data_IF_088180663037
#
_entry.id   IF_088180663037
#
_cell.length_a   1.000
_cell.length_b   1.000
_cell.length_c   1.000
_cell.angle_alpha   90.00
_cell.angle_beta   90.00
_cell.angle_gamma   90.00
#
_symmetry.space_group_name_H-M   'P 1'
#
loop_
_entity.id
_entity.type
_entity.pdbx_description
1 polymer ?
#
# COMPACT_ATOMS: atom_id res chain seq x y z
N UNK A 1 21.78 15.03 -2.58
CA UNK A 1 20.87 14.23 -1.91
C UNK A 1 19.33 14.55 -2.04
N UNK A 2 18.78 13.74 -2.89
CA UNK A 2 17.20 14.21 -3.15
C UNK A 2 16.11 13.89 -1.51
N UNK A 3 15.58 15.25 -1.56
CA UNK A 3 14.71 15.01 -0.24
C UNK A 3 13.40 14.84 -0.19
N UNK A 4 12.60 15.06 -1.32
CA UNK A 4 11.09 14.82 -1.08
C UNK A 4 11.23 14.38 -2.66
N UNK A 5 9.99 13.46 -3.09
CA UNK A 5 9.78 13.04 -4.74
C UNK A 5 8.13 13.33 -4.57
N UNK A 6 7.87 14.15 -5.05
CA UNK A 6 5.68 13.71 -5.13
C UNK A 6 5.74 14.09 -6.53
N UNK A 7 5.39 13.29 -7.48
CA UNK A 7 5.04 13.02 -9.36
C UNK A 7 3.68 13.15 -9.14
N UNK A 8 2.77 13.07 -9.15
CA UNK A 8 1.50 13.19 -9.46
C UNK A 8 0.81 14.13 -8.78
N UNK A 9 -0.06 14.60 -9.39
CA UNK A 9 -0.97 15.83 -8.59
C UNK A 9 -1.71 15.22 -7.81
N UNK A 10 -2.29 15.79 -6.86
CA UNK A 10 -3.16 15.45 -6.42
C UNK A 10 -4.34 15.81 -6.09
N UNK A 11 -5.20 15.11 -5.98
CA UNK A 11 -6.80 15.52 -5.87
C UNK A 11 -7.68 15.27 -5.22
N UNK A 12 -8.57 15.85 -4.29
CA UNK A 12 -9.47 15.23 -3.38
C UNK A 12 -10.78 15.74 -4.16
N UNK A 13 -11.79 14.91 -3.87
CA UNK A 13 -13.15 15.22 -4.09
C UNK A 13 -14.11 14.76 -3.17
N UNK A 14 -15.29 15.45 -3.05
CA UNK A 14 -16.19 14.51 -1.67
C UNK A 14 -16.87 13.15 -2.57
N UNK A 15 -16.84 12.89 -3.40
CA UNK A 15 -17.99 12.16 -3.93
C UNK A 15 -17.07 11.69 -5.65
N UNK A 16 -17.62 10.74 -5.77
CA UNK A 16 -17.48 10.45 -7.74
C UNK A 16 -17.85 11.24 -8.07
N UNK A 17 -19.31 11.50 -8.20
CA UNK A 17 -20.15 12.67 -8.93
C UNK A 17 -19.21 13.91 -9.56
N UNK A 18 -18.70 14.56 -8.23
CA UNK A 18 -17.61 15.51 -8.64
C UNK A 18 -16.25 15.30 -9.59
N UNK A 19 -15.66 13.99 -9.03
CA UNK A 19 -14.74 13.40 -9.68
C UNK A 19 -14.73 13.46 -11.54
N UNK A 20 -16.08 12.51 -11.76
CA UNK A 20 -16.70 12.58 -13.20
C UNK A 20 -17.03 13.69 -14.20
N UNK A 21 -17.71 14.86 -13.49
CA UNK A 21 -17.05 15.88 -13.69
C UNK A 21 -16.56 16.40 -14.07
N UNK A 22 -15.08 16.71 -13.64
CA UNK A 22 -13.77 17.19 -13.98
C UNK A 22 -13.21 16.44 -14.65
N UNK A 23 -12.64 15.10 -14.67
CA UNK A 23 -12.23 14.68 -15.51
C UNK A 23 -13.13 14.11 -16.72
N UNK A 24 -14.65 14.15 -16.89
CA UNK A 24 -14.86 13.96 -18.34
C UNK A 24 -14.36 12.21 -19.11
N UNK A 25 -14.88 11.62 -18.35
CA UNK A 25 -14.53 9.98 -19.03
C UNK A 25 -15.38 9.81 -19.71
N UNK A 26 -14.43 9.04 -21.58
CA UNK A 26 -14.91 9.10 -22.56
C UNK A 26 -14.51 8.14 -23.21
N UNK A 27 -14.26 7.86 -24.52
CA UNK A 27 -14.11 6.64 -25.53
C UNK A 27 -12.61 6.22 -25.67
N UNK A 28 -11.52 7.39 -25.22
CA UNK A 28 -10.53 7.26 -24.99
C UNK A 28 -9.48 6.68 -23.83
N UNK A 29 -10.68 6.23 -22.93
CA UNK A 29 -10.50 5.85 -21.69
C UNK A 29 -10.61 4.55 -21.38
N UNK A 30 -9.41 3.97 -20.73
CA UNK A 30 -9.41 2.04 -20.03
C UNK A 30 -9.80 2.63 -18.57
N UNK A 31 -10.94 2.16 -18.47
CA UNK A 31 -11.13 1.95 -16.72
C UNK A 31 -10.93 0.71 -16.37
N UNK A 32 -10.43 0.63 -15.03
CA UNK A 32 -9.70 -0.57 -14.32
C UNK A 32 -10.23 -0.55 -13.14
N UNK A 33 -11.05 -1.59 -13.02
CA UNK A 33 -12.00 -1.59 -11.64
C UNK A 33 -12.30 -3.11 -11.10
N UNK A 34 -13.21 -3.01 -9.94
CA UNK A 34 -14.19 -4.46 -9.51
C UNK A 34 -15.82 -4.05 -9.89
N UNK A 35 -16.17 -5.13 -10.17
CA UNK A 35 -17.26 -5.68 -10.22
C UNK A 35 -18.28 -4.94 -9.15
N UNK A 36 -18.34 -4.58 -7.62
CA UNK A 36 -19.00 -4.03 -6.93
C UNK A 36 -18.49 -2.35 -6.73
N UNK A 37 -16.92 -2.10 -7.11
CA UNK A 37 -17.57 -0.41 -7.29
C UNK A 37 -17.87 -0.23 -8.40
N UNK A 38 -17.97 -0.90 -9.80
CA UNK A 38 -18.60 -0.58 -10.64
C UNK A 38 -20.15 -0.15 -10.71
N UNK A 39 -20.47 -1.31 -9.83
CA UNK A 39 -22.04 -1.37 -9.63
C UNK A 39 -22.30 -0.15 -9.08
N UNK A 40 -21.81 0.04 -8.01
CA UNK A 40 -22.05 1.15 -6.55
C UNK A 40 -21.89 2.47 -7.06
N UNK A 41 -20.78 2.69 -7.87
CA UNK A 41 -20.29 4.43 -8.37
C UNK A 41 -20.28 4.38 -9.26
N UNK A 42 -19.90 3.84 -10.61
CA UNK A 42 -19.13 4.15 -11.53
C UNK A 42 -20.37 3.72 -12.79
N UNK A 43 -21.20 2.58 -12.97
CA UNK A 43 -21.70 2.20 -14.16
C UNK A 43 -22.98 3.78 -14.72
N UNK A 44 -23.37 4.38 -13.95
CA UNK A 44 -23.82 5.39 -14.37
C UNK A 44 -23.20 6.48 -15.22
N UNK A 45 -21.73 6.73 -14.66
CA UNK A 45 -20.87 7.74 -15.09
C UNK A 45 -20.24 7.31 -16.32
N UNK A 46 -20.08 6.05 -16.46
CA UNK A 46 -19.23 5.15 -17.94
C UNK A 46 -19.93 4.82 -18.63
N UNK A 47 -19.84 5.21 -19.97
CA UNK A 47 -20.94 5.01 -21.22
C UNK A 47 -20.13 4.47 -22.19
N UNK A 48 -19.18 4.86 -23.20
CA UNK A 48 -18.18 4.98 -24.29
C UNK A 48 -16.88 4.45 -24.10
N UNK A 49 -16.14 4.47 -22.52
CA UNK A 49 -15.12 3.93 -21.76
C UNK A 49 -15.31 2.28 -22.52
N UNK A 50 -13.95 2.23 -22.17
CA UNK A 50 -13.61 0.47 -22.28
C UNK A 50 -13.51 0.18 -20.52
N UNK A 51 -14.40 -0.48 -20.09
CA UNK A 51 -14.07 -1.32 -19.12
C UNK A 51 -13.65 -2.94 -18.65
N UNK A 52 -12.46 -2.82 -18.11
CA UNK A 52 -12.14 -3.86 -17.11
C UNK A 52 -12.33 -4.11 -15.76
N UNK A 53 -13.52 -5.46 -15.30
CA UNK A 53 -13.74 -5.93 -14.45
C UNK A 53 -12.79 -6.69 -13.55
N UNK A 54 -11.89 -6.78 -12.61
CA UNK A 54 -10.39 -7.95 -12.74
C UNK A 54 -11.33 -8.79 -11.94
N UNK A 55 -12.45 -8.98 -11.79
CA UNK A 55 -13.36 -9.93 -10.90
C UNK A 55 -13.36 -11.22 -12.09
N UNK A 56 -13.44 -10.62 -13.62
CA UNK A 56 -13.61 -11.65 -14.45
C UNK A 56 -12.23 -12.69 -15.19
N UNK A 57 -11.11 -12.08 -14.36
CA UNK A 57 -9.52 -12.60 -14.65
C UNK A 57 -9.16 -13.28 -13.75
N UNK A 58 -9.76 -13.33 -12.49
CA UNK A 58 -9.33 -13.98 -11.63
C UNK A 58 -9.63 -13.35 -9.48
N UNK A 59 -9.37 -13.38 -8.77
CA UNK A 59 -9.54 -13.15 -7.08
C UNK A 59 -7.90 -13.11 -6.07
N UNK A 60 -8.06 -12.34 -5.27
CA UNK A 60 -6.86 -12.18 -5.03
C UNK A 60 -5.56 -11.10 -5.66
N UNK A 61 -4.80 -11.51 -4.57
CA UNK A 61 -3.19 -10.64 -5.69
C UNK A 61 -3.26 -10.48 -6.56
N UNK A 62 -3.17 -9.33 -7.80
CA UNK A 62 -2.71 -9.78 -9.06
C UNK A 62 -1.41 -10.25 -9.26
N UNK A 63 -1.68 -11.33 -10.62
CA UNK A 63 -0.24 -11.75 -11.22
C UNK A 63 -0.08 -11.69 -12.36
N UNK A 64 0.96 -12.23 -12.71
CA UNK A 64 1.71 -12.54 -14.27
C UNK A 64 0.50 -12.48 -15.27
N UNK A 65 -0.01 -13.88 -14.73
CA UNK A 65 -1.13 -14.44 -15.41
C UNK A 65 -2.48 -13.25 -15.56
N UNK A 66 -3.13 -13.09 -14.62
CA UNK A 66 -3.78 -11.40 -14.71
C UNK A 66 -3.52 -10.99 -16.15
N UNK A 67 -2.64 -10.12 -15.40
CA UNK A 67 -2.04 -9.09 -16.44
C UNK A 67 -2.04 -9.29 -18.16
N UNK A 68 -1.27 -10.68 -18.21
CA UNK A 68 -1.58 -11.17 -19.46
C UNK A 68 -3.09 -11.47 -20.10
N UNK A 69 -3.61 -11.89 -19.10
CA UNK A 69 -5.42 -12.34 -19.81
C UNK A 69 -5.92 -10.98 -20.21
N UNK A 70 -5.74 -9.84 -19.24
CA UNK A 70 -6.14 -8.30 -19.61
C UNK A 70 -5.62 -8.15 -20.59
N UNK A 71 -4.33 -7.79 -20.74
CA UNK A 71 -3.58 -7.18 -21.99
C UNK A 71 -4.17 -8.17 -23.64
N UNK A 72 -4.12 -9.47 -23.27
CA UNK A 72 -4.81 -10.20 -24.43
C UNK A 72 -6.40 -9.65 -24.55
N UNK A 73 -7.08 -9.37 -23.94
CA UNK A 73 -8.33 -8.61 -24.09
C UNK A 73 -8.64 -7.46 -24.72
N UNK A 74 -7.23 -6.28 -24.23
CA UNK A 74 -7.39 -4.84 -24.96
C UNK A 74 -6.24 -4.54 -25.98
N UNK A 75 -5.75 -5.53 -26.16
CA UNK A 75 -4.59 -5.45 -27.04
C UNK A 75 -5.10 -4.80 -28.34
N UNK A 76 -6.43 -4.86 -28.64
CA UNK A 76 -7.07 -4.40 -30.08
C UNK A 76 -7.95 -3.07 -29.40
N UNK A 77 -7.99 -2.44 -28.39
CA UNK A 77 -8.69 -1.35 -27.66
C UNK A 77 -7.64 -0.44 -28.26
N UNK A 78 -8.01 0.58 -28.57
CA UNK A 78 -7.20 1.97 -28.34
C UNK A 78 -7.62 2.98 -27.46
N UNK A 79 -6.71 3.37 -26.80
CA UNK A 79 -7.36 4.46 -25.46
C UNK A 79 -5.60 5.24 -25.07
N UNK A 80 -6.00 6.33 -24.67
CA UNK A 80 -4.95 7.63 -24.25
C UNK A 80 -4.92 7.35 -23.00
N UNK A 81 -5.67 7.23 -21.92
CA UNK A 81 -5.98 7.45 -20.67
C UNK A 81 -6.46 5.78 -19.76
N UNK A 82 -5.67 5.80 -19.01
CA UNK A 82 -5.86 4.59 -17.83
C UNK A 82 -6.15 5.14 -16.35
N UNK A 83 -7.54 4.96 -16.24
CA UNK A 83 -8.47 5.70 -14.50
C UNK A 83 -8.52 3.94 -14.38
N UNK A 84 -7.27 3.71 -12.99
CA UNK A 84 -8.04 2.73 -12.28
C UNK A 84 -8.60 3.55 -10.39
N UNK A 85 -9.75 2.46 -10.74
CA UNK A 85 -10.60 2.62 -9.38
C UNK A 85 -10.33 1.75 -8.66
N UNK A 86 -9.65 1.89 -7.48
CA UNK A 86 -9.74 0.53 -6.16
C UNK A 86 -8.81 0.42 -5.55
N UNK A 87 -8.65 -0.89 -4.54
CA UNK A 87 -7.40 -1.10 -3.99
C UNK A 87 -6.16 -1.43 -4.90
N UNK A 88 -5.10 -1.99 -3.88
CA UNK A 88 -3.81 -2.03 -4.47
C UNK A 88 -3.71 -3.00 -5.87
N UNK A 89 -4.01 -4.13 -5.30
CA UNK A 89 -4.08 -4.71 -6.84
C UNK A 89 -4.78 -3.97 -8.21
N UNK A 90 -5.51 -3.24 -8.32
CA UNK A 90 -6.29 -2.55 -9.42
C UNK A 90 -5.26 -1.74 -9.72
N UNK A 91 -4.50 -0.69 -8.76
CA UNK A 91 -3.69 0.34 -8.77
C UNK A 91 -2.62 -0.08 -9.56
N UNK A 92 -2.18 -1.12 -9.27
CA UNK A 92 -0.84 -1.93 -9.69
C UNK A 92 -1.22 -2.06 -11.05
N UNK A 93 -1.93 -3.06 -11.55
CA UNK A 93 -2.45 -3.36 -12.70
C UNK A 93 -2.70 -2.12 -13.87
N UNK A 94 -3.17 -1.00 -13.24
CA UNK A 94 -3.26 0.59 -13.40
C UNK A 94 -1.77 0.94 -14.43
N UNK A 95 -1.18 1.17 -12.97
CA UNK A 95 0.55 1.36 -13.12
C UNK A 95 0.87 0.45 -14.84
N UNK A 96 0.59 -0.63 -14.81
CA UNK A 96 1.14 -1.24 -15.97
C UNK A 96 0.56 -1.25 -17.18
N UNK A 97 -0.61 -0.88 -17.39
CA UNK A 97 -1.34 -0.62 -18.86
C UNK A 97 -1.32 0.87 -19.13
N UNK A 98 -0.30 1.41 -18.32
CA UNK A 98 0.12 2.91 -18.52
C UNK A 98 1.03 2.98 -19.44
N UNK A 99 2.34 1.87 -19.36
CA UNK A 99 2.91 1.36 -20.30
C UNK A 99 2.99 1.08 -21.57
N UNK A 100 4.10 1.48 -22.75
CA UNK A 100 4.30 0.85 -24.08
C UNK A 100 4.22 -0.42 -24.24
N UNK A 101 5.51 -1.23 -23.37
CA UNK A 101 5.84 -2.24 -23.39
C UNK A 101 5.31 -3.39 -22.40
N UNK A 102 4.02 -4.12 -22.28
CA UNK A 102 3.30 -4.65 -20.86
C UNK A 102 4.07 -6.07 -20.94
N UNK A 103 3.88 -6.51 -22.46
CA UNK A 103 3.77 -8.19 -22.43
C UNK A 103 4.66 -8.46 -23.20
N UNK A 104 5.70 -9.52 -22.96
CA UNK A 104 5.12 -10.67 -22.00
C UNK A 104 5.66 -9.72 -20.40
N UNK A 105 4.57 -9.66 -19.54
CA UNK A 105 5.13 -9.47 -18.18
C UNK A 105 6.19 -9.68 -17.16
N UNK A 106 6.95 -10.95 -17.78
CA UNK A 106 7.84 -11.44 -17.08
C UNK A 106 8.87 -10.82 -17.47
N UNK A 107 9.59 -10.47 -18.99
CA UNK A 107 9.84 -9.43 -19.60
C UNK A 107 10.30 -8.49 -18.69
N UNK A 108 8.91 -7.95 -18.79
CA UNK A 108 9.08 -5.51 -18.18
C UNK A 108 9.34 -6.62 -16.66
N UNK A 109 9.19 -7.00 -16.00
CA UNK A 109 9.84 -6.86 -14.53
C UNK A 109 11.16 -7.68 -14.13
N UNK A 110 11.54 -8.46 -15.21
CA UNK A 110 13.27 -8.84 -15.18
C UNK A 110 14.00 -7.54 -15.99
N UNK A 111 13.42 -6.15 -16.52
CA UNK A 111 14.41 -5.31 -16.70
C UNK A 111 14.87 -5.54 -18.25
N UNK A 112 14.10 -6.95 -19.53
CA UNK A 112 14.28 -7.40 -20.27
C UNK A 112 13.25 -6.16 -21.69
N UNK A 113 12.46 -5.42 -21.15
CA UNK A 113 11.92 -4.39 -22.17
C UNK A 113 11.95 -3.40 -21.69
N UNK A 114 12.09 -2.28 -22.16
CA UNK A 114 12.03 -0.89 -21.98
C UNK A 114 10.98 -0.30 -21.03
N UNK A 115 11.08 0.14 -19.99
CA UNK A 115 9.28 1.27 -19.57
C UNK A 115 9.78 2.41 -19.90
N UNK A 116 8.55 2.24 -20.90
CA UNK A 116 8.35 3.36 -21.40
C UNK A 116 6.67 3.86 -20.81
N UNK A 117 6.46 5.18 -20.06
CA UNK A 117 5.30 5.31 -19.76
C UNK A 117 4.58 6.24 -21.58
N UNK A 118 3.50 6.11 -21.67
CA UNK A 118 3.25 5.75 -23.22
C UNK A 118 1.27 6.59 -22.64
N UNK A 119 0.70 6.40 -21.92
CA UNK A 119 -1.11 7.01 -21.15
C UNK A 119 -0.81 7.38 -20.32
N UNK A 120 -1.40 8.50 -19.82
CA UNK A 120 -1.98 9.56 -18.63
C UNK A 120 -2.51 8.58 -18.23
N UNK A 121 -1.85 8.37 -16.78
CA UNK A 121 -2.42 7.34 -15.18
C UNK A 121 -3.34 8.11 -14.53
N UNK A 122 -4.50 7.77 -14.17
CA UNK A 122 -5.28 8.49 -13.28
C UNK A 122 -5.25 7.41 -12.27
N UNK A 123 -4.93 7.26 -10.60
CA UNK A 123 -4.85 6.33 -9.80
C UNK A 123 -6.16 6.80 -9.07
N UNK A 124 -7.28 5.96 -8.64
CA UNK A 124 -7.96 6.24 -7.59
C UNK A 124 -8.01 5.22 -6.40
N UNK A 125 -7.68 6.05 -5.26
CA UNK A 125 -7.16 4.83 -4.03
C UNK A 125 -8.77 4.55 -3.71
N UNK A 126 -9.38 3.78 -3.31
CA UNK A 126 -10.36 3.41 -2.25
C UNK A 126 -10.39 2.29 -1.26
N UNK A 127 -8.99 2.70 -0.92
CA UNK A 127 -8.64 1.86 0.53
C UNK A 127 -7.79 2.68 1.35
N UNK A 128 -7.67 2.69 2.98
CA UNK A 128 -6.20 3.45 3.34
C UNK A 128 -5.22 2.69 3.59
N UNK A 129 -4.61 1.99 3.03
CA UNK A 129 -3.65 0.93 3.02
C UNK A 129 -2.23 1.23 2.60
N UNK A 130 -2.22 1.44 1.18
CA UNK A 130 -0.92 1.20 0.65
C UNK A 130 0.07 2.71 0.19
N UNK A 131 -0.81 3.30 -0.13
CA UNK A 131 -0.61 4.85 -0.90
C UNK A 131 -0.25 4.16 -2.14
N UNK A 132 -0.78 3.15 -2.87
CA UNK A 132 0.16 3.16 -3.91
C UNK A 132 -0.48 4.01 -5.36
N UNK A 133 -0.96 4.88 -4.79
CA UNK A 133 -1.59 6.07 -5.75
C UNK A 133 -0.29 7.10 -5.97
N UNK A 134 0.59 7.35 -4.74
CA UNK A 134 1.34 7.94 -4.38
C UNK A 134 2.91 8.01 -5.15
N UNK A 135 3.20 6.30 -5.16
CA UNK A 135 4.21 6.06 -5.47
C UNK A 135 4.59 4.84 -6.98
N UNK A 136 5.62 4.82 -6.93
CA UNK A 136 6.31 4.09 -8.28
C UNK A 136 6.28 2.89 -8.50
N UNK A 137 5.80 2.14 -7.40
CA UNK A 137 6.17 0.92 -7.05
C UNK A 137 4.70 0.20 -7.60
N UNK A 138 5.28 -1.14 -8.11
CA UNK A 138 4.31 -1.93 -8.55
C UNK A 138 4.79 -3.48 -8.47
N UNK A 139 3.88 -4.12 -7.69
CA UNK A 139 4.24 -5.75 -7.44
C UNK A 139 2.99 -6.80 -7.50
N UNK A 140 3.85 -7.39 -8.89
CA UNK A 140 2.90 -9.06 -9.01
C UNK A 140 3.40 -10.25 -8.11
N UNK A 141 2.64 -11.01 -8.25
CA UNK A 141 2.98 -12.44 -7.87
C UNK A 141 3.20 -13.34 -9.24
N UNK A 142 4.10 -13.63 -9.46
CA UNK A 142 4.49 -14.41 -10.50
C UNK A 142 3.96 -16.68 -10.16
N UNK A 143 3.31 -16.72 -10.68
CA UNK A 143 2.83 -18.06 -10.30
C UNK A 143 3.48 -18.91 -10.92
N UNK A 144 4.38 -18.72 -11.87
CA UNK A 144 5.91 -20.24 -12.25
C UNK A 144 6.43 -19.85 -11.11
N UNK A 145 7.20 -18.72 -10.83
CA UNK A 145 8.33 -18.86 -9.24
C UNK A 145 7.57 -18.46 -8.09
N UNK A 146 6.27 -18.52 -8.03
CA UNK A 146 5.67 -18.80 -6.79
C UNK A 146 6.19 -17.52 -5.91
N UNK A 147 6.60 -16.56 -6.59
CA UNK A 147 7.55 -15.75 -5.62
C UNK A 147 6.68 -14.23 -6.30
N UNK A 148 6.55 -12.97 -5.51
CA UNK A 148 6.81 -11.50 -5.88
C UNK A 148 7.52 -10.93 -6.00
N UNK A 149 7.36 -10.15 -7.50
CA UNK A 149 8.44 -9.25 -7.82
C UNK A 149 7.80 -7.96 -7.63
N UNK A 150 8.79 -7.36 -7.46
CA UNK A 150 8.65 -5.54 -7.54
C UNK A 150 9.32 -5.13 -8.70
N UNK A 151 8.57 -4.17 -9.50
CA UNK A 151 8.94 -2.96 -10.29
C UNK A 151 9.07 -1.68 -9.88
N UNK A 152 10.06 -1.55 -9.32
CA UNK A 152 10.22 0.38 -9.11
C UNK A 152 10.84 0.96 -10.26
N UNK A 153 10.15 2.09 -10.86
CA UNK A 153 10.58 2.84 -11.87
C UNK A 153 9.18 4.19 -11.71
N UNK A 154 10.29 5.69 -12.42
CA UNK A 154 9.49 6.34 -12.28
C UNK A 154 8.34 6.94 -12.99
N UNK A 155 8.33 5.82 -14.26
CA UNK A 155 7.46 5.61 -15.17
C UNK A 155 6.05 5.10 -14.66
N UNK A 156 6.03 4.54 -13.52
CA UNK A 156 5.06 3.85 -13.01
C UNK A 156 4.04 5.06 -11.70
N UNK A 157 4.63 6.11 -11.81
CA UNK A 157 4.12 6.99 -11.26
C UNK A 157 2.79 7.52 -12.19
N UNK A 158 1.79 7.63 -11.40
CA UNK A 158 0.65 8.35 -11.73
C UNK A 158 0.74 9.94 -12.50
N UNK A 159 -0.05 10.47 -13.26
CA UNK A 159 -0.38 11.49 -13.47
C UNK A 159 -0.97 12.62 -12.17
N UNK A 160 -1.93 11.76 -11.64
CA UNK A 160 -3.20 12.04 -10.92
C UNK A 160 -3.30 11.19 -10.01
N UNK A 161 -3.11 11.46 -8.96
CA UNK A 161 -3.42 10.91 -7.63
C UNK A 161 -5.12 11.71 -6.96
N UNK A 162 -5.73 10.47 -6.99
CA UNK A 162 -7.55 11.33 -6.56
C UNK A 162 -7.61 10.50 -5.61
N UNK A 163 -8.19 11.38 -4.52
CA UNK A 163 -8.97 10.45 -3.42
C UNK A 163 -10.41 11.17 -3.22
N UNK A 164 -11.25 9.81 -2.77
CA UNK A 164 -12.66 9.99 -3.06
C UNK A 164 -12.97 9.58 -1.91
N UNK A 165 -13.48 9.86 -0.67
CA UNK A 165 -13.60 9.58 0.72
C UNK A 165 -14.79 8.63 0.79
N UNK A 166 -15.64 8.87 -0.08
CA UNK A 166 -17.19 8.06 -0.39
C UNK A 166 -16.70 6.63 -0.50
N UNK A 167 -15.94 6.20 -1.69
CA UNK A 167 -15.24 5.22 -1.84
C UNK A 167 -15.02 4.03 -0.69
N UNK A 168 -14.08 4.85 0.48
CA UNK A 168 -14.04 3.69 1.65
C UNK A 168 -15.56 3.11 2.28
N UNK A 169 -16.62 4.08 2.07
CA UNK A 169 -17.86 4.04 3.26
C UNK A 169 -18.23 2.70 2.18
N UNK A 170 -17.82 2.26 1.22
CA UNK A 170 -18.24 0.17 1.12
C UNK A 170 -17.63 -0.35 1.69
N UNK A 171 -16.60 0.06 2.17
CA UNK A 171 -15.48 -1.06 3.04
C UNK A 171 -16.06 -2.02 3.98
N UNK A 172 -15.87 -3.21 4.16
CA UNK A 172 -16.49 -3.79 5.44
C UNK A 172 -15.23 -3.58 6.23
N UNK A 173 -15.81 -3.39 7.99
CA UNK A 173 -15.12 -2.69 8.75
C UNK A 173 -13.36 -3.26 9.04
N UNK A 174 -13.20 -4.87 9.02
CA UNK A 174 -12.52 -5.64 9.39
C UNK A 174 -11.38 -5.24 7.68
N UNK A 175 -11.82 -4.80 6.79
CA UNK A 175 -10.71 -4.47 5.82
C UNK A 175 -10.48 -3.03 6.16
N UNK A 176 -11.09 -2.04 6.50
CA UNK A 176 -10.83 -0.81 6.66
C UNK A 176 -9.84 -0.64 7.41
N UNK A 177 -10.28 -1.49 8.67
CA UNK A 177 -8.77 -1.69 9.91
C UNK A 177 -7.60 -1.58 9.78
N UNK A 178 -7.99 -3.56 9.06
CA UNK A 178 -6.46 -4.01 8.27
C UNK A 178 -5.44 -3.12 7.32
N UNK A 179 -6.52 -2.25 6.45
CA UNK A 179 -6.11 -0.94 5.44
C UNK A 179 -4.65 0.15 6.56
N UNK A 180 -5.50 0.57 7.03
CA UNK A 180 -5.33 1.15 8.32
C UNK A 180 -3.76 0.92 9.33
N UNK A 181 -4.07 -0.11 9.43
CA UNK A 181 -3.26 -0.21 10.31
C UNK A 181 -1.77 -0.65 10.00
N UNK A 182 -1.92 -1.25 7.96
CA UNK A 182 -0.58 -1.63 7.13
C UNK A 182 -0.29 -0.31 6.79
N UNK A 183 -1.20 0.76 7.13
CA UNK A 183 -0.41 2.24 6.60
C UNK A 183 0.15 2.96 7.67
N UNK A 184 -0.43 2.56 8.54
CA UNK A 184 0.17 2.76 10.19
C UNK A 184 1.76 2.57 10.27
N UNK A 185 2.06 1.28 9.87
CA UNK A 185 3.09 0.01 10.21
C UNK A 185 4.13 1.00 8.96
N UNK A 186 3.67 1.33 7.68
CA UNK A 186 4.46 2.04 6.56
C UNK A 186 4.58 3.22 7.23
N UNK A 187 4.07 3.87 7.98
CA UNK A 187 4.20 5.49 8.37
C UNK A 187 5.61 5.24 9.30
N UNK A 188 5.42 4.63 10.56
CA UNK A 188 6.35 4.01 11.41
C UNK A 188 7.41 3.83 10.67
N UNK A 189 7.61 3.14 9.90
CA UNK A 189 8.62 2.22 9.23
C UNK A 189 9.56 3.14 7.90
N UNK A 190 8.87 4.17 7.76
CA UNK A 190 9.57 4.95 6.66
C UNK A 190 10.18 6.67 8.15
N UNK A 191 9.34 6.42 8.91
CA UNK A 191 9.95 7.25 9.66
C UNK A 191 11.10 7.24 10.33
N UNK A 192 11.71 5.60 10.58
CA UNK A 192 12.81 5.45 11.08
C UNK A 192 13.72 5.03 10.41
N UNK A 193 13.05 5.16 9.21
CA UNK A 193 14.33 4.75 7.75
C UNK A 193 15.62 5.51 7.85
N UNK A 194 16.62 4.49 7.34
CA UNK A 194 18.03 5.37 7.44
C UNK A 194 17.86 6.29 6.23
N UNK A 195 17.10 6.27 5.06
CA UNK A 195 16.94 7.09 4.20
C UNK A 195 15.75 8.45 4.55
N UNK A 196 15.18 8.30 5.44
CA UNK A 196 14.31 9.67 6.17
C UNK A 196 15.11 10.57 6.06
N UNK A 197 13.95 11.56 5.63
CA UNK A 197 14.39 13.13 5.53
C UNK A 197 13.73 14.12 5.94
N UNK A 198 13.35 15.01 6.69
CA UNK A 198 13.04 15.76 7.71
C UNK A 198 11.43 16.16 6.79
N UNK A 199 11.77 16.21 5.97
CA UNK A 199 10.55 16.46 5.04
C UNK A 199 9.62 14.84 4.37
N UNK A 200 9.98 13.41 4.36
CA UNK A 200 9.38 12.57 4.77
C UNK A 200 8.90 12.37 6.20
N UNK A 201 9.87 12.87 7.16
CA UNK A 201 9.16 12.52 8.45
C UNK A 201 7.72 13.30 8.84
N UNK A 202 7.64 14.44 8.22
CA UNK A 202 7.10 15.78 8.21
C UNK A 202 5.45 14.65 8.24
N UNK A 203 5.33 14.25 6.57
CA UNK A 203 4.44 13.47 5.86
C UNK A 203 4.41 12.16 7.18
N UNK A 204 5.09 11.23 7.80
CA UNK A 204 5.11 9.73 8.35
C UNK A 204 4.21 10.68 9.95
N UNK A 205 4.84 11.74 10.44
CA UNK A 205 4.51 11.75 11.88
C UNK A 205 2.78 12.19 11.57
N UNK A 206 2.55 12.99 10.62
CA UNK A 206 1.43 13.28 10.33
C UNK A 206 0.39 12.23 10.22
N UNK A 207 0.89 10.96 9.77
CA UNK A 207 -0.15 9.71 9.16
C UNK A 207 -0.08 9.05 10.76
N UNK A 208 0.55 9.22 11.20
CA UNK A 208 0.96 8.38 12.74
C UNK A 208 -0.19 9.39 13.63
N UNK A 209 0.14 10.39 13.45
CA UNK A 209 -1.03 11.38 14.79
C UNK A 209 -2.16 11.36 14.48
N UNK A 210 -2.89 11.10 12.95
CA UNK A 210 -4.12 10.91 12.23
C UNK A 210 -4.92 9.31 12.85
N UNK A 211 -3.69 8.46 12.32
CA UNK A 211 -4.49 6.66 12.65
C UNK A 211 -4.69 6.71 13.70
N UNK A 212 -3.66 6.97 14.67
CA UNK A 212 -3.32 6.73 16.22
C UNK A 212 -4.74 7.99 16.99
N UNK A 213 -5.20 8.71 16.57
CA UNK A 213 -6.09 9.43 17.19
C UNK A 213 -7.15 9.07 16.91
N UNK A 214 -7.05 8.52 15.52
CA UNK A 214 -8.92 7.99 14.62
C UNK A 214 -8.95 6.32 15.52
N UNK A 215 -7.96 5.78 16.09
CA UNK A 215 -8.02 3.97 16.77
C UNK A 215 -8.39 4.45 18.24
N UNK A 216 -7.88 6.01 18.80
CA UNK A 216 -8.78 6.08 20.34
C UNK A 216 -10.17 6.33 19.95
N UNK A 217 -10.81 7.09 18.55
CA UNK A 217 -11.71 6.68 18.66
C UNK A 217 -12.81 5.92 18.10
N UNK A 218 -12.03 5.00 17.56
CA UNK A 218 -12.83 3.82 17.11
C UNK A 218 -13.12 3.00 18.76
N UNK A 219 -12.27 2.59 19.37
CA UNK A 219 -12.10 2.20 20.85
C UNK A 219 -12.96 2.78 21.81
N UNK A 220 -13.57 4.26 21.85
CA UNK A 220 -14.32 5.00 22.44
C UNK A 220 -15.72 4.54 22.21
N UNK A 221 -15.80 4.89 20.79
CA UNK A 221 -17.56 4.24 19.90
C UNK A 221 -16.92 3.68 18.59
N UNK A 222 -17.53 2.93 18.19
CA UNK A 222 -17.31 1.56 17.24
C UNK A 222 -18.64 2.20 16.10
N UNK A 223 -19.60 2.66 16.69
CA UNK A 223 -20.64 2.73 15.50
C UNK A 223 -19.81 3.93 14.49
N UNK A 224 -20.41 4.10 13.36
CA UNK A 224 -20.55 4.77 12.62
C UNK A 224 -18.81 5.40 11.66
N UNK A 225 -17.88 4.34 12.70
CA UNK A 225 -16.24 5.11 12.67
C UNK A 225 -16.38 5.22 11.07
N UNK A 226 -16.20 4.56 10.34
CA UNK A 226 -15.75 4.30 8.65
C UNK A 226 -16.05 5.29 8.23
N UNK A 227 -17.49 6.10 8.38
CA UNK A 227 -17.76 7.24 8.12
C UNK A 227 -17.01 8.52 8.25
N UNK A 228 -16.86 8.47 9.53
CA UNK A 228 -15.81 9.60 10.37
C UNK A 228 -14.56 9.81 10.52
N UNK A 229 -14.30 8.64 9.84
CA UNK A 229 -12.61 8.49 9.18
C UNK A 229 -12.25 8.59 8.26
N UNK A 230 -13.10 8.53 7.34
CA UNK A 230 -12.98 7.71 5.84
C UNK A 230 -11.75 8.74 5.16
N UNK A 231 -12.01 9.94 5.43
CA UNK A 231 -11.38 10.94 4.52
C UNK A 231 -10.07 10.89 5.51
N UNK A 232 -9.92 11.00 6.87
CA UNK A 232 -8.74 11.28 7.51
C UNK A 232 -8.13 10.23 7.78
N UNK A 233 -8.19 8.76 7.48
CA UNK A 233 -7.65 7.21 7.29
C UNK A 233 -6.84 7.45 5.51
N UNK A 234 -7.73 8.00 4.92
CA UNK A 234 -7.32 8.02 3.47
C UNK A 234 -6.34 8.99 3.12
N UNK A 235 -6.33 10.29 3.35
CA UNK A 235 -5.04 10.94 3.81
C UNK A 235 -3.67 10.47 4.47
N UNK A 236 -4.27 9.89 6.10
CA UNK A 236 -2.91 9.47 6.12
C UNK A 236 -2.47 8.20 5.73
N UNK A 237 -2.91 7.74 4.61
CA UNK A 237 -2.75 6.40 3.76
C UNK A 237 -1.77 7.32 2.77
N UNK A 238 -2.08 7.99 2.07
CA UNK A 238 -1.42 8.66 0.98
C UNK A 238 -0.09 9.86 1.55
N UNK A 239 -0.03 10.14 2.98
CA UNK A 239 0.84 10.53 3.65
C UNK A 239 2.19 9.71 3.52
N UNK A 240 1.54 8.99 4.23
CA UNK A 240 1.88 7.06 4.70
C UNK A 240 2.97 6.69 3.24
N UNK A 241 2.53 6.67 2.27
CA UNK A 241 2.63 6.31 0.81
C UNK A 241 3.77 7.30 0.13
N UNK A 242 3.83 9.00 0.27
CA UNK A 242 4.37 9.91 0.44
C UNK A 242 6.02 9.74 0.86
N UNK A 243 5.86 8.98 2.47
CA UNK A 243 6.95 8.83 2.55
C UNK A 243 7.35 7.36 2.13
N UNK A 244 6.98 6.38 2.32
CA UNK A 244 7.36 5.00 1.52
C UNK A 244 7.74 5.21 0.49
N UNK A 245 7.49 6.05 -0.49
CA UNK A 245 7.68 6.48 -2.37
C UNK A 245 9.02 6.63 -2.13
N UNK A 246 9.72 7.90 -1.01
CA UNK A 246 11.18 8.21 -0.86
C UNK A 246 11.82 7.54 -0.19
N UNK A 247 11.20 6.99 0.82
CA UNK A 247 12.26 6.10 2.01
C UNK A 247 12.67 4.63 1.82
N UNK A 248 11.77 3.92 0.26
CA UNK A 248 11.24 2.64 0.07
C UNK A 248 11.32 1.83 1.78
N UNK A 249 10.97 0.27 1.78
CA UNK A 249 10.66 -0.40 2.38
C UNK A 249 11.47 -0.49 3.35
N UNK A 250 11.13 -0.13 5.11
CA UNK A 250 12.46 -0.18 5.70
C UNK A 250 12.44 -1.66 6.48
N UNK A 251 12.56 -1.75 7.84
CA UNK A 251 13.28 -3.02 8.39
C UNK A 251 11.98 -3.71 9.25
N UNK A 252 10.71 -3.15 9.71
CA UNK A 252 9.94 -3.72 9.51
C UNK A 252 9.01 -4.93 8.33
N UNK A 253 8.78 -4.09 7.09
CA UNK A 253 8.46 -4.38 5.86
C UNK A 253 9.77 -5.27 5.52
N UNK A 254 10.99 -5.47 5.60
CA UNK A 254 12.15 -6.48 5.00
C UNK A 254 11.69 -7.39 5.90
N UNK A 255 11.36 -7.65 7.22
CA UNK A 255 11.16 -9.05 8.14
C UNK A 255 9.60 -9.40 7.62
N UNK A 256 8.82 -8.52 7.39
CA UNK A 256 7.63 -9.17 7.45
C UNK A 256 7.35 -10.23 6.08
N UNK A 257 8.24 -9.66 5.01
CA UNK A 257 8.42 -9.92 3.68
C UNK A 257 8.77 -11.73 3.64
N UNK A 258 9.87 -11.37 4.52
CA UNK A 258 10.78 -12.97 4.75
C UNK A 258 9.59 -13.89 5.53
N UNK A 259 9.07 -12.94 6.30
CA UNK A 259 8.29 -14.25 7.31
C UNK A 259 6.99 -14.38 6.44
N UNK A 260 6.06 -13.82 5.63
CA UNK A 260 5.50 -13.99 4.28
C UNK A 260 5.84 -14.99 3.18
N UNK A 261 7.00 -15.21 3.21
CA UNK A 261 7.98 -16.81 1.97
C UNK A 261 7.07 -17.84 2.79
N UNK A 262 6.49 -17.83 3.73
CA UNK A 262 5.52 -18.97 3.87
C UNK A 262 3.83 -18.14 3.37
N UNK A 263 3.82 -19.09 2.43
CA UNK A 263 2.66 -18.85 1.59
C UNK A 263 1.31 -18.68 2.71
N UNK A 264 1.00 -19.09 4.23
CA UNK A 264 0.04 -18.88 4.98
C UNK A 264 0.00 -17.71 5.48
N UNK A 265 0.64 -16.79 4.84
CA UNK A 265 0.45 -15.14 5.86
C UNK A 265 0.60 -14.46 4.52
N UNK A 266 0.32 -13.28 4.47
CA UNK A 266 -0.03 -11.86 3.73
C UNK A 266 1.27 -11.16 4.14
N UNK A 267 1.51 -10.02 3.52
CA UNK A 267 2.96 -9.52 4.01
C UNK A 267 2.38 -8.50 5.13
N UNK A 268 1.12 -8.08 5.04
CA UNK A 268 0.55 -6.80 5.89
C UNK A 268 0.40 -7.65 7.15
N UNK A 269 -0.61 -9.01 7.46
CA UNK A 269 -0.24 -10.07 8.44
C UNK A 269 0.73 -9.90 9.37
N UNK A 270 1.85 -10.08 8.58
CA UNK A 270 3.26 -10.31 8.97
C UNK A 270 4.05 -9.41 9.56
N UNK A 271 3.55 -8.42 8.57
CA UNK A 271 4.25 -6.60 9.16
C UNK A 271 3.68 -6.41 10.53
N UNK A 272 2.04 -6.67 11.16
CA UNK A 272 1.62 -6.74 11.96
C UNK A 272 1.64 -7.40 13.10
N UNK A 273 2.02 -8.99 12.93
CA UNK A 273 2.56 -9.62 14.14
C UNK A 273 3.84 -9.34 14.40
N UNK A 274 4.66 -9.15 13.43
CA UNK A 274 6.00 -8.47 13.95
C UNK A 274 6.48 -7.05 14.64
N UNK A 275 5.22 -6.41 13.90
CA UNK A 275 5.47 -4.75 14.66
C UNK A 275 6.36 -4.06 15.64
N UNK A 276 5.81 -4.14 16.98
CA UNK A 276 6.14 -3.97 18.05
C UNK A 276 7.68 -4.58 18.50
N UNK A 277 7.13 -6.19 17.95
CA UNK A 277 8.83 -6.60 18.44
C UNK A 277 9.88 -5.97 17.85
N UNK A 278 9.50 -5.76 16.33
CA UNK A 278 10.59 -5.40 15.45
C UNK A 278 11.23 -4.45 16.42
N UNK A 279 9.70 -2.68 16.67
CA UNK A 279 10.34 -1.92 17.43
C UNK A 279 10.88 -1.79 18.70
N UNK A 280 10.76 -3.09 19.65
CA UNK A 280 11.70 -3.40 21.04
C UNK A 280 12.97 -3.77 20.54
N UNK A 281 13.05 -4.08 19.96
CA UNK A 281 14.42 -4.94 19.63
C UNK A 281 15.12 -4.49 19.07
N UNK A 282 14.74 -3.76 18.00
CA UNK A 282 15.94 -2.64 17.42
C UNK A 282 15.83 -1.45 17.71
N UNK A 283 14.63 -0.69 18.88
CA UNK A 283 14.86 1.24 18.90
C UNK A 283 15.50 1.27 19.48
N UNK A 284 17.33 0.70 20.09
CA UNK A 284 18.18 1.76 20.53
C UNK A 284 19.12 1.57 18.85
N UNK A 285 19.38 1.18 17.94
CA UNK A 285 19.45 0.58 17.19
C UNK A 285 19.07 1.35 15.89
N UNK A 286 17.99 1.91 15.80
CA UNK A 286 17.50 2.75 14.62
C UNK A 286 17.64 4.28 14.72
N UNK A 287 17.65 4.43 13.51
CA UNK A 287 17.88 6.17 13.23
C UNK A 287 16.31 6.65 13.92
N UNK A 288 16.40 7.95 14.15
CA UNK A 288 15.18 9.14 14.69
C UNK A 288 14.20 7.98 15.12
N UNK A 289 14.79 6.95 16.04
CA UNK A 289 13.64 6.16 17.04
C UNK A 289 13.30 6.70 18.32
N UNK A 290 14.40 7.36 18.79
CA UNK A 290 13.98 8.55 20.57
C UNK A 290 12.79 9.53 19.62
N UNK A 291 13.22 10.39 18.71
CA UNK A 291 12.10 11.00 18.15
C UNK A 291 11.12 10.59 18.15
N UNK A 292 10.90 9.24 17.51
CA UNK A 292 9.61 8.73 17.06
C UNK A 292 8.82 8.05 19.01
N UNK A 293 9.60 7.61 19.81
CA UNK A 293 9.42 7.19 20.95
C UNK A 293 8.69 8.57 21.64
N UNK A 294 9.06 10.17 21.52
CA UNK A 294 8.34 11.26 22.31
C UNK A 294 7.51 11.22 21.54
N UNK A 295 7.18 11.51 20.13
CA UNK A 295 5.87 11.73 19.61
C UNK A 295 4.65 10.38 20.17
N UNK A 296 5.35 9.25 19.97
CA UNK A 296 4.43 8.00 20.25
C UNK A 296 4.25 8.24 21.91
N UNK A 297 4.76 8.72 22.83
CA UNK A 297 4.62 8.89 24.18
C UNK A 297 3.53 10.15 24.59
N UNK A 298 3.78 10.83 23.69
CA UNK A 298 2.86 12.06 23.85
C UNK A 298 1.45 12.07 23.50
N UNK A 299 1.20 10.91 21.85
CA UNK A 299 0.70 10.39 21.57
C UNK A 299 -0.55 9.64 22.40
N UNK A 300 0.21 8.90 22.97
CA UNK A 300 0.44 7.79 23.69
C UNK A 300 -0.27 7.96 25.03
N UNK A 301 0.18 9.08 25.68
CA UNK A 301 -0.32 9.79 26.86
C UNK A 301 0.48 8.82 28.14
N UNK A 302 1.52 8.02 27.91
CA UNK A 302 2.07 7.04 28.34
C UNK A 302 4.01 7.56 28.65
N UNK A 303 5.04 6.97 30.00
CA UNK A 303 5.81 7.17 29.62
C UNK A 303 6.89 5.78 28.53
N UNK A 304 7.75 6.30 27.87
CA UNK A 304 8.84 5.94 26.95
C UNK A 304 8.93 4.72 27.10
N UNK A 305 8.87 3.91 28.43
CA UNK A 305 9.30 2.79 28.80
C UNK A 305 7.84 1.50 28.75
N UNK A 306 6.71 2.43 28.47
CA UNK A 306 5.17 1.67 28.19
C UNK A 306 4.60 2.32 26.75
N UNK A 307 5.40 2.70 26.16
CA UNK A 307 5.16 3.48 24.64
C UNK A 307 4.60 1.51 24.18
N UNK A 308 5.11 0.80 23.59
CA UNK A 308 5.04 -0.50 22.71
C UNK A 308 3.86 -1.14 23.31
N UNK A 309 3.73 -1.75 24.99
CA UNK A 309 2.55 -2.21 25.18
C UNK A 309 1.25 -1.20 25.05
N UNK A 310 1.76 -0.27 25.47
CA UNK A 310 0.03 0.96 25.11
C UNK A 310 -0.07 0.71 23.43
N UNK A 311 0.67 0.94 22.90
CA UNK A 311 0.66 0.45 21.08
C UNK A 311 0.17 -0.51 21.04
N UNK A 312 0.99 -1.46 21.56
CA UNK A 312 -0.45 -2.99 20.96
C UNK A 312 -1.43 -3.10 22.08
N UNK A 313 -1.39 -2.49 22.95
CA UNK A 313 -3.17 -2.71 23.75
C UNK A 313 -4.28 -1.82 22.70
N UNK A 314 -3.45 -0.34 21.73
CA UNK A 314 -4.48 0.01 21.40
C UNK A 314 -4.90 -1.13 20.07
N UNK A 315 -3.79 -1.45 19.32
CA UNK A 315 -3.93 -2.40 18.12
C UNK A 315 -4.78 -3.23 18.24
N UNK A 316 -4.09 -3.83 19.36
CA UNK A 316 -5.42 -5.70 19.49
C UNK A 316 -6.46 -5.47 19.65
N UNK A 317 -7.33 -4.27 20.31
CA UNK A 317 -8.42 -3.55 20.80
C UNK A 317 -9.46 -3.34 19.40
N UNK A 318 -8.49 -2.52 18.59
CA UNK A 318 -9.50 -2.73 17.28
C UNK A 318 -9.17 -3.24 15.96
N UNK A 319 -8.13 -4.20 16.51
CA UNK A 319 -7.94 -5.56 14.98
C UNK A 319 -7.56 -6.34 16.15
N UNK A 320 -7.94 -7.66 15.77
CA UNK A 320 -6.98 -8.91 16.44
C UNK A 320 -6.13 -9.55 15.94
N UNK A 321 -4.76 -9.29 16.75
CA UNK A 321 -3.47 -9.44 15.77
C UNK A 321 -3.04 -11.13 16.69
N UNK A 322 -3.52 -11.98 15.21
CA UNK A 322 -3.19 -13.41 15.21
C UNK A 322 -1.73 -13.73 15.53
N UNK A 323 -1.50 -14.28 16.47
CA UNK A 323 0.17 -15.42 16.57
C UNK A 323 0.45 -16.05 15.75
N UNK A 324 1.78 -16.07 15.79
CA UNK A 324 2.42 -16.90 14.39
C UNK A 324 2.20 -18.53 14.57
N UNK A 325 1.57 -18.96 15.78
CA UNK A 325 0.84 -20.36 16.08
C UNK A 325 -0.52 -20.25 15.32
N UNK A 326 -1.12 -19.57 15.33
CA UNK A 326 -2.59 -20.01 14.00
C UNK A 326 -2.56 -19.96 12.72
N UNK A 327 -1.33 -19.58 12.64
CA UNK A 327 -0.65 -19.91 11.11
C UNK A 327 -0.13 -21.10 10.84
N UNK A 328 0.14 -22.22 11.99
CA UNK A 328 0.73 -23.26 12.10
C UNK A 328 2.22 -23.11 11.69
N UNK A 329 3.02 -22.10 11.79
CA UNK A 329 4.10 -21.33 12.12
C UNK A 329 4.74 -22.06 13.11
N UNK A 330 5.66 -22.67 13.34
CA UNK A 330 6.71 -23.36 14.86
C UNK A 330 7.48 -22.66 15.36
N UNK A 331 8.22 -23.04 16.24
CA UNK A 331 9.50 -22.35 17.02
C UNK A 331 10.90 -22.64 16.01
N UNK A 332 10.19 -23.55 15.51
CA UNK A 332 11.59 -24.18 14.71
C UNK A 332 11.55 -23.53 13.57
N UNK A 333 10.57 -23.37 12.46
CA UNK A 333 10.50 -22.59 11.19
C UNK A 333 10.70 -21.32 11.54
N UNK A 334 10.94 -20.42 12.52
CA UNK A 334 10.87 -19.52 12.74
C UNK A 334 12.36 -19.18 13.00
N UNK A 335 13.14 -20.11 13.64
CA UNK A 335 14.68 -19.80 13.60
C UNK A 335 15.03 -19.82 12.23
N UNK A 336 14.71 -21.32 11.35
CA UNK A 336 15.34 -20.86 10.05
C UNK A 336 14.78 -19.53 9.06
N UNK A 337 13.78 -19.33 9.36
CA UNK A 337 13.37 -17.91 9.11
C UNK A 337 14.60 -16.60 9.43
N UNK A 338 14.63 -16.59 11.03
CA UNK A 338 15.71 -15.59 11.45
C UNK A 338 17.12 -15.34 10.49
N UNK A 339 17.52 -17.20 10.71
CA UNK A 339 18.65 -17.42 10.32
C UNK A 339 19.11 -16.83 8.62
N UNK A 340 18.02 -17.14 7.70
CA UNK A 340 17.82 -16.60 6.42
C UNK A 340 17.91 -15.07 6.37
N UNK A 341 17.08 -14.43 7.39
CA UNK A 341 17.13 -13.12 7.04
C UNK A 341 18.43 -12.49 7.53
N UNK A 342 19.12 -13.05 8.65
CA UNK A 342 20.28 -12.37 9.17
C UNK A 342 21.85 -12.89 8.20
N UNK A 343 21.61 -13.74 7.53
CA UNK A 343 22.49 -14.25 5.82
C UNK A 343 22.28 -13.44 4.49
N UNK A 344 21.04 -12.80 4.69
CA UNK A 344 20.38 -12.13 3.25
C UNK A 344 21.37 -10.50 3.81
N UNK A 345 21.06 -10.47 5.13
CA UNK A 345 21.52 -8.69 5.51
C UNK A 345 23.03 -9.05 5.50
N UNK A 346 23.53 -9.88 5.76
CA UNK A 346 25.15 -9.83 5.79
C UNK A 346 25.34 -9.69 3.86
N UNK A 347 24.99 -10.55 2.91
CA UNK A 347 24.70 -10.20 1.70
C UNK A 347 24.93 -9.07 0.65
N UNK A 348 24.52 -8.24 1.74
CA UNK A 348 23.77 -7.05 1.23
C UNK A 348 24.80 -5.65 1.56
N UNK A 349 25.26 -6.05 2.61
CA UNK A 349 26.71 -5.16 3.10
C UNK A 349 27.72 -5.85 2.82
N UNK A 350 28.28 -7.15 1.95
CA UNK A 350 29.30 -7.46 0.99
C UNK A 350 28.88 -7.11 -0.43
N UNK A 351 27.92 -6.84 -0.88
CA UNK A 351 27.83 -5.88 -2.13
C UNK A 351 27.84 -4.28 -2.08
N UNK A 352 27.94 -3.72 -0.87
CA UNK A 352 28.36 -2.32 -1.00
C UNK A 352 29.56 -2.03 -0.53
N UNK A 353 30.97 -3.14 -0.04
CA UNK A 353 31.96 -2.68 -0.61
C UNK A 353 32.88 -3.38 -2.07
#
# INVERSE_FOLDING_TARGET
MRQLKIEPVIYEYDGCRDFFKVFRIGKDDLIISNQKLYDEYLKYHIKESAVILIDNYGKGYPTDNIVESIYESVKKITYERVIAIGGNSILEIGKIFSLKNISPVNKLFNHKLDIVKEKELVLVQTTCGTGSEITNICTLKFQNEKRKKELNADELYADSAVLIPELLKSLPLNIFLENSINAFINAVDSYISPKATEYTQLFSERAIKIFLNGYKKIILDEEDCINLLSRDFLFASNYAGISLGNTGHGIIHSFGKNLSLNEELTIKESNYIIFTTVLRRYAKKLANTEKLNRILSTLLNCNENKIYDELDNILNKIFYRKRLSEFGIERNQLNDIIRNMIELQNKDKCLKD
#
